data_IF_380718464188
#
_entry.id   IF_380718464188
#
_cell.length_a   1.000
_cell.length_b   1.000
_cell.length_c   1.000
_cell.angle_alpha   90.00
_cell.angle_beta   90.00
_cell.angle_gamma   90.00
#
_symmetry.space_group_name_H-M   'P 1'
#
loop_
_entity.id
_entity.type
_entity.pdbx_description
1 polymer ?
#
# COMPACT_ATOMS: atom_id res chain seq x y z
N UNK A 1 -2.76 -0.14 2.92
CA UNK A 1 -2.55 1.20 1.91
C UNK A 1 -2.23 0.30 0.81
N UNK A 2 -1.34 -0.20 0.27
CA UNK A 2 -0.99 -0.64 -0.67
C UNK A 2 -1.49 -1.41 -1.09
N UNK A 3 -2.57 -2.62 -0.88
CA UNK A 3 -3.60 -3.42 -1.35
C UNK A 3 -4.69 -2.88 -1.45
N UNK A 4 -4.74 -1.57 -0.45
CA UNK A 4 -6.29 -0.94 -1.60
C UNK A 4 -5.47 0.14 -2.59
N UNK A 5 -4.73 0.72 -2.95
CA UNK A 5 -4.57 1.10 -3.84
C UNK A 5 -3.29 0.34 -5.02
N UNK A 6 -3.48 -0.75 -5.01
CA UNK A 6 -2.59 -1.63 -6.33
C UNK A 6 -1.09 -1.18 -6.27
N UNK A 7 -0.85 -0.34 -5.82
CA UNK A 7 0.86 0.30 -6.05
C UNK A 7 1.53 0.35 -4.71
N UNK A 8 2.83 -0.15 -5.06
CA UNK A 8 3.87 0.32 -3.77
C UNK A 8 4.10 1.62 -3.55
N UNK A 9 4.21 2.59 -4.28
CA UNK A 9 4.72 3.87 -4.48
C UNK A 9 3.71 4.41 -3.87
N UNK A 10 2.84 3.88 -2.85
CA UNK A 10 2.18 4.79 -2.15
C UNK A 10 2.64 5.03 -0.47
N UNK A 11 3.72 4.09 -0.76
CA UNK A 11 4.97 4.01 1.06
C UNK A 11 5.56 5.93 0.78
N UNK A 12 5.75 6.15 -0.47
CA UNK A 12 6.88 7.07 -0.18
C UNK A 12 5.91 8.57 0.37
N UNK A 13 4.66 8.36 0.56
CA UNK A 13 3.79 9.71 1.20
C UNK A 13 3.83 9.37 3.00
N UNK A 14 4.30 7.95 3.05
CA UNK A 14 3.79 7.75 4.31
C UNK A 14 5.57 7.56 4.91
N UNK A 15 6.46 7.64 4.56
CA UNK A 15 7.88 7.67 5.42
C UNK A 15 8.31 8.37 5.65
N UNK A 16 7.47 9.68 5.66
CA UNK A 16 8.14 10.99 6.30
C UNK A 16 7.19 11.14 7.97
N UNK A 17 6.56 10.55 7.89
CA UNK A 17 5.59 10.17 8.97
C UNK A 17 5.75 9.36 9.88
N UNK A 18 6.54 8.17 9.31
CA UNK A 18 6.84 6.71 10.50
C UNK A 18 7.79 7.59 10.78
N UNK A 19 9.21 7.92 9.85
CA UNK A 19 10.09 9.07 10.50
C UNK A 19 10.31 9.83 11.30
N UNK A 20 9.41 10.43 11.38
CA UNK A 20 9.01 11.37 12.61
C UNK A 20 8.20 10.83 14.26
N UNK A 21 7.47 9.50 13.73
CA UNK A 21 7.10 9.00 14.89
C UNK A 21 8.63 7.91 15.03
N UNK A 22 9.22 7.17 14.31
CA UNK A 22 10.03 6.79 14.91
C UNK A 22 11.22 7.65 15.80
N UNK A 23 11.69 8.70 15.22
CA UNK A 23 12.63 9.71 15.96
C UNK A 23 12.06 9.96 17.45
N UNK A 24 10.23 10.50 17.28
CA UNK A 24 9.65 10.76 18.80
C UNK A 24 9.66 9.41 19.89
N UNK A 25 9.54 8.45 19.26
CA UNK A 25 9.80 7.10 20.16
C UNK A 25 10.57 6.67 20.01
N UNK A 26 12.26 7.15 20.02
CA UNK A 26 13.84 6.58 20.19
C UNK A 26 13.37 5.45 19.31
N UNK A 27 13.53 5.10 18.23
CA UNK A 27 13.45 4.52 17.21
C UNK A 27 14.18 5.00 15.73
N UNK A 28 15.22 3.69 15.87
CA UNK A 28 15.79 4.12 14.37
C UNK A 28 15.19 4.06 13.27
N UNK A 29 14.66 4.66 12.72
CA UNK A 29 13.98 5.07 11.45
C UNK A 29 14.41 4.42 10.30
N UNK A 30 15.47 3.99 9.85
CA UNK A 30 15.47 2.73 8.38
C UNK A 30 14.82 1.44 8.95
N UNK A 31 14.39 1.36 10.25
CA UNK A 31 14.03 0.24 10.49
C UNK A 31 12.56 0.09 10.30
N UNK A 32 11.29 1.04 10.73
CA UNK A 32 9.87 0.90 10.27
C UNK A 32 9.85 1.39 9.06
N UNK A 33 10.69 2.44 8.79
CA UNK A 33 11.11 2.85 6.67
C UNK A 33 11.00 1.12 6.15
N UNK A 34 12.42 0.45 6.45
CA UNK A 34 12.43 -0.52 5.52
C UNK A 34 11.60 -1.61 5.80
N UNK A 35 11.06 -1.64 6.76
CA UNK A 35 10.17 -3.21 6.72
C UNK A 35 8.68 -2.17 5.93
N UNK A 36 8.50 -1.43 6.22
CA UNK A 36 7.11 -0.16 5.50
C UNK A 36 7.14 -0.74 3.82
N UNK A 37 8.53 -0.38 3.21
CA UNK A 37 8.52 -0.59 1.92
C UNK A 37 8.36 -1.73 1.00
N UNK A 38 9.32 -2.80 1.69
CA UNK A 38 9.50 -4.09 2.06
C UNK A 38 7.79 -4.76 1.92
N UNK A 39 6.82 -4.60 2.81
CA UNK A 39 5.63 -4.55 2.92
C UNK A 39 4.48 -4.37 1.77
N UNK A 40 5.21 -3.07 1.48
CA UNK A 40 4.32 -2.06 0.50
C UNK A 40 4.73 -2.76 -0.83
N UNK A 41 5.70 -3.59 -1.09
CA UNK A 41 6.10 -4.37 -2.41
C UNK A 41 5.35 -5.10 -2.48
N UNK A 42 5.21 -5.87 -1.24
CA UNK A 42 4.82 -7.29 -0.77
C UNK A 42 3.32 -6.85 -0.92
N UNK A 43 2.48 -6.31 -1.14
CA UNK A 43 0.95 -5.42 -1.08
C UNK A 43 0.82 -6.05 -2.14
N UNK A 44 1.13 -5.41 -2.97
CA UNK A 44 0.74 -5.34 -4.75
C UNK A 44 0.06 -6.59 -5.00
N UNK A 45 0.85 -7.68 -4.66
CA UNK A 45 0.66 -8.88 -5.19
C UNK A 45 -1.10 -9.31 -4.49
N UNK A 46 -0.93 -8.84 -3.28
CA UNK A 46 -2.17 -9.17 -2.40
C UNK A 46 -3.73 -7.86 -2.79
N UNK A 47 -3.39 -6.99 -3.96
CA UNK A 47 -4.10 -6.14 -4.22
C UNK A 47 -4.92 -6.27 -5.57
N UNK A 48 -6.50 -6.46 -5.04
CA UNK A 48 -7.63 -6.70 -5.99
C UNK A 48 -7.75 -5.71 -6.86
N UNK A 49 -7.21 -4.58 -7.15
CA UNK A 49 -6.97 -3.58 -7.83
C UNK A 49 -5.88 -3.09 -8.54
N UNK A 50 -4.27 -3.98 -8.12
CA UNK A 50 -3.19 -4.52 -8.93
C UNK A 50 -3.31 -5.17 -10.44
N UNK A 51 -2.78 -3.71 -11.50
CA UNK A 51 -2.80 -4.43 -12.83
C UNK A 51 -1.76 -5.52 -12.86
N UNK A 52 -0.72 -5.90 -11.65
CA UNK A 52 0.12 -7.12 -11.83
C UNK A 52 -1.05 -8.55 -11.62
N UNK A 53 -1.77 -7.92 -10.82
CA UNK A 53 -2.47 -9.16 -10.03
C UNK A 53 -3.50 -9.69 -11.60
N UNK A 54 -4.59 -8.98 -11.88
CA UNK A 54 -5.14 -8.59 -12.89
C UNK A 54 -4.48 -9.36 -14.41
N UNK A 55 -3.24 -8.82 -14.82
CA UNK A 55 -2.17 -9.28 -16.10
C UNK A 55 -2.29 -11.15 -15.45
N UNK A 56 -1.98 -11.69 -14.55
CA UNK A 56 -1.42 -12.58 -13.79
C UNK A 56 -2.53 -13.79 -14.06
N UNK A 57 -3.50 -13.11 -14.14
CA UNK A 57 -5.11 -13.73 -14.00
C UNK A 57 -5.20 -13.76 -15.42
N UNK A 58 -4.96 -13.27 -16.18
CA UNK A 58 -5.56 -13.00 -17.81
C UNK A 58 -4.29 -14.28 -18.08
N UNK A 59 -2.95 -14.77 -17.44
CA UNK A 59 -2.13 -15.34 -18.16
C UNK A 59 -2.41 -16.93 -17.42
N UNK A 60 -3.02 -16.70 -16.35
CA UNK A 60 -2.96 -18.29 -15.80
C UNK A 60 -4.60 -18.85 -16.61
N UNK A 61 -5.57 -17.97 -16.98
CA UNK A 61 -7.19 -17.99 -17.31
C UNK A 61 -7.46 -19.36 -18.38
N UNK A 62 -6.29 -19.99 -19.04
CA UNK A 62 -6.12 -20.98 -19.48
C UNK A 62 -5.53 -22.44 -18.97
N UNK A 63 -4.98 -21.99 -17.67
CA UNK A 63 -4.48 -23.05 -16.77
C UNK A 63 -5.51 -23.99 -15.97
N UNK A 64 -6.24 -24.74 -15.89
CA UNK A 64 -6.69 -25.64 -15.27
C UNK A 64 -5.96 -26.57 -13.92
N UNK A 65 -6.51 -26.05 -12.76
CA UNK A 65 -5.82 -27.13 -11.79
C UNK A 65 -7.33 -28.11 -10.87
N UNK A 66 -6.58 -29.09 -10.75
CA UNK A 66 -8.01 -29.83 -10.65
C UNK A 66 -9.38 -29.75 -11.46
N UNK A 67 -9.14 -29.85 -12.59
CA UNK A 67 -10.34 -29.40 -13.40
C UNK A 67 -11.10 -28.18 -13.43
N UNK A 68 -10.63 -27.25 -12.33
CA UNK A 68 -11.12 -25.88 -12.46
C UNK A 68 -10.22 -24.70 -13.36
N UNK A 69 -10.62 -23.40 -13.72
CA UNK A 69 -9.96 -22.42 -13.86
C UNK A 69 -9.48 -21.70 -12.91
N UNK A 70 -8.28 -21.29 -12.95
CA UNK A 70 -8.11 -20.57 -11.74
C UNK A 70 -8.90 -19.06 -12.31
N UNK A 71 -9.05 -18.49 -11.13
CA UNK A 71 -9.82 -17.49 -11.38
C UNK A 71 -9.04 -16.26 -10.45
N UNK A 72 -9.80 -15.20 -10.53
CA UNK A 72 -9.47 -13.78 -9.69
C UNK A 72 -9.17 -14.15 -8.40
N UNK A 73 -10.47 -14.66 -7.89
CA UNK A 73 -10.81 -15.48 -5.96
C UNK A 73 -9.57 -16.06 -5.72
N UNK A 74 -9.69 -17.05 -6.49
CA UNK A 74 -8.83 -18.34 -6.37
C UNK A 74 -7.49 -17.35 -6.16
N UNK A 75 -6.87 -16.69 -6.94
CA UNK A 75 -5.38 -16.15 -6.63
C UNK A 75 -5.34 -15.22 -5.77
N UNK A 76 -6.73 -14.49 -5.61
CA UNK A 76 -6.75 -13.75 -3.99
C UNK A 76 -6.68 -14.75 -2.35
N UNK A 77 -7.03 -15.62 -2.93
CA UNK A 77 -7.33 -16.58 -1.79
C UNK A 77 -6.13 -17.00 -1.20
N UNK A 78 -4.80 -16.95 -1.84
CA UNK A 78 -3.50 -17.61 -1.55
C UNK A 78 -2.86 -16.32 -1.50
N UNK A 79 -2.95 -15.37 -2.33
CA UNK A 79 -1.44 -14.21 -1.96
C UNK A 79 -1.71 -13.43 -1.20
N UNK A 80 -3.15 -13.11 -0.19
CA UNK A 80 -3.70 -12.34 0.71
C UNK A 80 -2.98 -12.60 1.92
N UNK A 81 -3.28 -13.76 2.00
CA UNK A 81 -2.74 -14.74 3.35
C UNK A 81 -1.03 -14.52 3.32
N UNK A 82 -0.93 -15.20 2.36
CA UNK A 82 0.43 -15.35 1.97
C UNK A 82 1.25 -13.90 2.43
N UNK A 83 0.91 -12.97 1.70
CA UNK A 83 1.59 -11.79 1.78
C UNK A 83 1.34 -11.44 3.36
N UNK A 84 0.22 -11.62 3.86
CA UNK A 84 0.05 -10.88 5.29
C UNK A 84 1.08 -11.48 6.30
N UNK A 85 1.28 -13.04 5.85
CA UNK A 85 2.27 -13.64 7.01
C UNK A 85 3.50 -13.22 6.43
N UNK A 86 3.69 -12.57 5.33
CA UNK A 86 5.32 -12.16 5.32
C UNK A 86 5.46 -10.87 5.84
N UNK A 87 4.28 -10.22 5.67
CA UNK A 87 4.29 -8.85 6.43
C UNK A 87 4.58 -8.39 7.90
N UNK A 88 4.15 -9.93 8.45
CA UNK A 88 3.92 -10.17 9.94
C UNK A 88 5.55 -11.02 9.85
N UNK A 89 6.32 -11.70 9.34
CA UNK A 89 7.75 -11.98 9.65
C UNK A 89 8.83 -10.94 9.62
N UNK A 90 8.28 -10.04 8.49
CA UNK A 90 9.29 -8.87 8.41
C UNK A 90 9.06 -7.98 9.50
N UNK A 91 7.68 -7.74 10.24
CA UNK A 91 7.53 -6.73 11.17
C UNK A 91 8.08 -7.20 12.43
N UNK A 92 8.00 -8.39 12.50
CA UNK A 92 8.72 -9.45 13.97
C UNK A 92 10.59 -8.80 13.83
N UNK A 93 10.76 -9.00 12.45
CA UNK A 93 12.50 -8.91 12.14
C UNK A 93 12.78 -7.68 12.48
N UNK A 94 12.16 -7.12 12.20
CA UNK A 94 12.01 -5.59 12.24
C UNK A 94 12.65 -5.44 13.88
N UNK A 95 11.20 -6.13 14.25
CA UNK A 95 11.11 -5.14 16.03
C UNK A 95 12.51 -6.20 16.59
N UNK A 96 13.13 -7.52 16.41
CA UNK A 96 14.51 -7.60 16.86
C UNK A 96 15.65 -7.34 16.59
N UNK A 97 15.54 -6.60 15.37
CA UNK A 97 16.99 -6.58 14.49
C UNK A 97 16.95 -4.52 14.91
N UNK A 98 18.87 -4.43 15.16
CA UNK A 98 18.52 -3.61 15.50
C UNK A 98 18.82 -2.34 17.20
N UNK A 99 19.82 -1.64 17.48
CA UNK A 99 19.83 -0.83 18.14
C UNK A 99 18.49 0.37 18.50
N UNK A 100 17.70 0.83 19.57
CA UNK A 100 17.54 1.72 19.82
C UNK A 100 18.27 3.02 19.67
N UNK A 101 17.68 4.32 19.27
CA UNK A 101 18.50 5.94 19.53
C UNK A 101 19.58 5.73 20.69
N UNK A 102 18.90 5.32 21.48
CA UNK A 102 19.08 5.54 23.09
C UNK A 102 20.32 4.72 23.20
N UNK A 103 20.75 3.94 22.60
CA UNK A 103 21.28 2.62 22.79
C UNK A 103 22.54 2.66 21.73
N UNK A 104 22.47 3.53 21.00
CA UNK A 104 23.97 3.48 19.50
C UNK A 104 24.44 4.92 20.06
N UNK A 105 25.82 4.87 20.29
CA UNK A 105 26.48 5.57 20.49
C UNK A 105 27.41 6.28 19.32
N UNK A 106 27.14 5.63 17.77
CA UNK A 106 27.27 6.65 16.93
C UNK A 106 26.24 8.07 16.56
N UNK A 107 25.18 7.66 16.74
CA UNK A 107 24.03 8.35 16.85
C UNK A 107 23.66 9.42 18.05
N UNK A 108 24.58 8.98 19.46
CA UNK A 108 24.48 10.15 20.48
C UNK A 108 25.68 10.82 19.98
N UNK A 109 26.62 10.18 19.49
CA UNK A 109 28.15 11.23 19.21
C UNK A 109 27.07 12.47 17.69
N UNK A 110 26.86 12.04 17.25
CA UNK A 110 26.17 12.89 16.01
C UNK A 110 25.31 13.73 16.21
N UNK A 111 24.48 13.27 17.11
CA UNK A 111 23.65 14.49 17.98
C UNK A 111 24.03 15.38 19.25
N UNK A 112 24.89 15.09 19.34
CA UNK A 112 25.81 15.97 20.67
C UNK A 112 25.94 17.20 19.73
N UNK A 113 26.52 17.52 18.91
CA UNK A 113 26.30 18.41 17.75
C UNK A 113 25.21 19.34 17.53
N UNK A 114 24.64 20.55 18.17
CA UNK A 114 23.71 21.58 18.02
C UNK A 114 23.21 21.36 16.65
N UNK A 115 23.47 21.38 15.49
CA UNK A 115 23.38 21.91 14.43
C UNK A 115 23.17 20.13 13.40
N UNK A 116 23.13 19.54 13.79
CA UNK A 116 22.44 18.12 13.98
C UNK A 116 21.45 17.51 14.48
N UNK A 117 21.51 17.76 16.07
CA UNK A 117 20.21 17.70 16.52
C UNK A 117 19.25 18.61 16.16
N UNK A 118 19.11 19.91 15.77
CA UNK A 118 18.44 20.86 14.91
C UNK A 118 17.89 20.17 13.40
N UNK A 119 18.40 19.46 13.14
CA UNK A 119 18.41 18.43 11.56
C UNK A 119 17.42 17.46 11.86
N UNK A 120 17.68 16.76 13.00
CA UNK A 120 17.11 15.67 13.26
C UNK A 120 15.41 15.75 14.10
N UNK A 121 15.39 16.74 15.26
CA UNK A 121 14.74 17.07 15.79
C UNK A 121 13.74 18.29 15.70
N UNK A 122 14.37 19.10 14.71
CA UNK A 122 13.77 20.22 14.05
C UNK A 122 12.53 20.26 13.24
N UNK A 123 11.70 21.10 13.01
CA UNK A 123 10.19 21.44 12.98
C UNK A 123 10.10 20.65 11.65
N UNK A 124 10.14 18.75 11.50
CA UNK A 124 9.80 18.47 10.27
C UNK A 124 8.40 18.67 10.12
N UNK A 125 7.87 19.13 9.13
CA UNK A 125 6.35 19.49 8.43
C UNK A 125 5.99 18.20 8.96
N UNK A 126 5.21 18.10 10.17
CA UNK A 126 4.33 16.62 10.58
C UNK A 126 2.99 17.50 10.15
N UNK A 127 2.46 16.21 9.22
CA UNK A 127 0.52 16.69 8.65
C UNK A 127 0.11 15.96 9.39
N UNK A 128 0.52 15.37 10.50
CA UNK A 128 -0.09 14.44 11.35
C UNK A 128 -1.27 15.37 12.31
N UNK A 129 -0.82 16.89 12.70
CA UNK A 129 -1.77 17.55 13.40
C UNK A 129 -2.58 18.89 12.34
N UNK A 130 -2.34 18.58 11.68
CA UNK A 130 -3.30 19.21 10.59
C UNK A 130 -4.50 18.77 10.16
N UNK A 131 -5.40 20.08 10.44
CA UNK A 131 -6.80 19.85 10.35
C UNK A 131 -6.88 19.56 8.28
N UNK A 132 -7.20 18.81 8.00
CA UNK A 132 -7.44 18.15 6.74
C UNK A 132 -8.93 19.03 6.64
N UNK A 133 -9.41 19.76 4.91
CA UNK A 133 -10.08 19.72 4.73
C UNK A 133 -11.22 19.20 4.24
N UNK A 134 -12.49 19.72 4.00
CA UNK A 134 -13.66 18.39 3.93
C UNK A 134 -13.35 18.08 2.70
N UNK A 135 -12.94 19.05 1.62
CA UNK A 135 -13.02 18.10 0.29
C UNK A 135 -11.45 16.20 0.32
N UNK A 136 -10.76 16.90 0.78
CA UNK A 136 -10.25 15.73 1.56
C UNK A 136 -10.64 14.27 1.75
N UNK A 137 -11.85 14.50 2.75
CA UNK A 137 -12.37 13.47 3.40
C UNK A 137 -13.45 13.25 1.96
N UNK A 138 -14.19 13.79 1.67
CA UNK A 138 -14.62 13.38 0.00
C UNK A 138 -13.68 12.45 -0.95
N UNK A 139 -12.76 13.24 -1.15
CA UNK A 139 -11.56 12.72 -1.83
C UNK A 139 -11.20 10.75 -1.62
N UNK A 140 -11.05 11.06 -0.02
CA UNK A 140 -10.93 9.70 0.23
C UNK A 140 -12.16 8.73 0.11
N UNK A 141 -13.31 9.17 0.28
CA UNK A 141 -14.40 8.44 0.28
C UNK A 141 -14.63 8.09 -0.90
N UNK A 142 -14.43 8.87 -2.26
CA UNK A 142 -14.67 8.37 -3.62
C UNK A 142 -13.57 7.22 -4.19
N UNK A 143 -11.83 7.74 -3.40
CA UNK A 143 -11.43 6.77 -3.71
C UNK A 143 -11.40 4.84 -3.20
N UNK A 144 -12.49 5.51 -1.86
CA UNK A 144 -12.21 3.66 -1.18
C UNK A 144 -13.33 2.73 -1.95
N UNK A 145 -14.75 4.08 -2.06
CA UNK A 145 -15.71 3.44 -3.08
C UNK A 145 -15.11 2.61 -4.37
N UNK A 146 -14.57 3.73 -5.03
CA UNK A 146 -14.07 3.26 -6.32
C UNK A 146 -13.49 1.85 -6.42
N UNK A 147 -12.20 1.55 -5.18
CA UNK A 147 -11.43 0.19 -4.80
C UNK A 147 -12.75 -0.72 -4.63
N UNK A 148 -13.43 -0.86 -3.83
CA UNK A 148 -14.62 -1.56 -3.59
C UNK A 148 -15.41 -2.05 -4.58
N UNK A 149 -16.07 -1.06 -5.55
CA UNK A 149 -16.94 -1.28 -6.87
C UNK A 149 -15.67 -2.12 -7.81
N UNK A 150 -14.33 -1.97 -7.90
CA UNK A 150 -13.42 -3.01 -8.70
C UNK A 150 -13.16 -4.10 -8.16
N UNK A 151 -13.22 -3.97 -6.56
CA UNK A 151 -13.08 -5.63 -5.87
C UNK A 151 -14.34 -6.38 -6.28
N UNK A 152 -15.12 -5.74 -6.61
CA UNK A 152 -17.01 -6.55 -6.48
C UNK A 152 -16.74 -6.96 -8.18
N UNK A 153 -16.47 -6.15 -8.62
CA UNK A 153 -16.51 -6.13 -10.34
C UNK A 153 -15.33 -7.65 -10.56
N UNK A 154 -14.26 -7.50 -9.92
CA UNK A 154 -13.24 -8.52 -10.02
C UNK A 154 -13.99 -9.95 -9.29
N UNK A 155 -14.71 -9.85 -8.25
CA UNK A 155 -15.23 -11.21 -7.56
C UNK A 155 -16.36 -11.82 -8.52
N UNK A 156 -17.39 -10.72 -8.95
CA UNK A 156 -18.43 -11.11 -9.82
C UNK A 156 -18.00 -10.95 -11.22
N UNK A 157 -17.65 -11.33 -12.20
CA UNK A 157 -17.77 -11.15 -13.49
C UNK A 157 -19.00 -10.66 -13.86
N UNK A 158 -19.80 -11.27 -13.64
CA UNK A 158 -21.52 -11.20 -14.40
C UNK A 158 -21.60 -10.16 -13.90
N UNK A 159 -21.37 -8.98 -12.80
CA UNK A 159 -21.61 -7.63 -12.83
C UNK A 159 -20.89 -6.95 -13.80
N UNK A 160 -20.02 -7.54 -14.38
CA UNK A 160 -19.11 -6.14 -15.36
C UNK A 160 -20.09 -5.84 -16.36
N UNK A 161 -19.71 -4.47 -16.81
CA UNK A 161 -20.61 -3.69 -17.96
C UNK A 161 -19.83 -4.11 -19.37
N UNK A 162 -20.88 -4.73 -19.83
CA UNK A 162 -20.55 -5.24 -21.24
C UNK A 162 -20.94 -4.18 -21.96
N UNK A 163 -19.95 -4.13 -23.26
CA UNK A 163 -20.01 -3.40 -24.79
C UNK A 163 -20.36 -4.49 -25.92
N UNK A 164 -20.65 -4.20 -26.69
CA UNK A 164 -21.13 -5.05 -27.42
C UNK A 164 -21.47 -6.22 -27.15
N UNK A 165 -22.08 -6.85 -26.36
CA UNK A 165 -22.01 -8.51 -26.32
C UNK A 165 -20.89 -8.54 -24.77
N UNK A 166 -19.64 -8.33 -24.60
CA UNK A 166 -18.54 -8.67 -23.86
C UNK A 166 -18.37 -7.66 -22.74
N UNK A 167 -18.02 -8.63 -21.98
CA UNK A 167 -17.96 -8.54 -20.98
C UNK A 167 -16.59 -7.58 -20.84
N UNK A 168 -16.65 -6.43 -20.17
CA UNK A 168 -14.98 -5.36 -20.29
C UNK A 168 -14.13 -6.27 -19.32
N UNK A 169 -12.59 -5.94 -20.00
CA UNK A 169 -11.61 -6.79 -19.29
C UNK A 169 -11.64 -5.75 -18.08
N UNK A 170 -10.65 -6.88 -17.00
CA UNK A 170 -10.87 -6.32 -15.97
C UNK A 170 -9.29 -4.67 -15.62
N UNK A 171 -8.56 -4.99 -16.89
CA UNK A 171 -7.84 -3.67 -16.89
C UNK A 171 -8.56 -2.73 -17.20
N UNK A 172 -9.53 -3.15 -17.89
CA UNK A 172 -10.08 -1.52 -18.49
C UNK A 172 -11.11 -1.10 -17.44
N UNK A 173 -11.60 -2.23 -16.66
CA UNK A 173 -12.49 -1.19 -15.52
C UNK A 173 -11.65 -0.57 -14.42
N UNK A 174 -10.51 -1.30 -14.52
CA UNK A 174 -9.52 -0.64 -12.81
C UNK A 174 -9.12 1.06 -13.65
N UNK A 175 -8.72 0.59 -14.69
CA UNK A 175 -8.26 1.94 -15.68
C UNK A 175 -9.24 3.40 -15.14
N UNK A 176 -10.69 2.83 -15.99
CA UNK A 176 -11.72 3.45 -15.62
C UNK A 176 -12.18 4.32 -14.30
N UNK A 177 -12.08 3.32 -13.34
CA UNK A 177 -12.39 3.34 -12.18
C UNK A 177 -11.63 4.40 -11.30
N UNK A 178 -10.14 4.35 -11.99
CA UNK A 178 -8.70 4.75 -10.97
C UNK A 178 -8.93 6.30 -11.62
N UNK A 179 -9.40 6.56 -12.71
CA UNK A 179 -9.78 8.13 -13.52
C UNK A 179 -10.25 8.43 -12.90
N UNK A 180 -12.19 7.91 -12.50
CA UNK A 180 -12.65 8.58 -11.80
C UNK A 180 -12.18 9.02 -10.22
N UNK A 181 -11.87 8.31 -9.90
CA UNK A 181 -11.05 8.24 -8.10
C UNK A 181 -9.46 9.62 -8.17
N UNK A 182 -9.29 9.81 -9.84
CA UNK A 182 -8.13 10.42 -9.29
C UNK A 182 -8.91 12.07 -9.92
N UNK A 183 -9.78 12.11 -10.37
CA UNK A 183 -10.34 13.39 -10.63
C UNK A 183 -10.82 14.26 -9.43
N UNK A 184 -11.55 13.79 -8.51
CA UNK A 184 -11.17 14.54 -7.58
C UNK A 184 -10.37 14.92 -6.70
N UNK A 185 -9.09 14.44 -6.54
CA UNK A 185 -7.57 15.12 -6.01
C UNK A 185 -7.26 16.26 -6.68
N UNK A 186 -7.15 16.38 -8.24
CA UNK A 186 -6.85 17.17 -8.70
C UNK A 186 -7.59 18.82 -8.30
N UNK A 187 -8.59 18.96 -7.48
CA UNK A 187 -9.15 20.04 -7.24
C UNK A 187 -9.29 20.29 -5.74
#
# INVERSE_FOLDING_TARGET
LTILCGTGHVVYTILPIIYDVAIKNNIRPERPMAASTIGSQMGIIASPVSVAVVSLVAMLGDITLNGKHLGFVDLLAITIPSTLIGILCIGIFSWYRGKDLDKDPEFQEFISKPENKEYVYGDTVTLLNKKLPRSNWVAMWIFLGSIAVVALLGAFPELRPAVDGKALSMVLVIQLFMLFAGAPTII
#
